data_IF_910438081502
#
_entry.id   IF_910438081502
#
_cell.length_a   1.000
_cell.length_b   1.000
_cell.length_c   1.000
_cell.angle_alpha   90.00
_cell.angle_beta   90.00
_cell.angle_gamma   90.00
#
_symmetry.space_group_name_H-M   'P 1'
#
loop_
_entity.id
_entity.type
_entity.pdbx_description
1 polymer ?
#
# COMPACT_ATOMS: atom_id res chain seq x y z
N UNK A 1 -5.32 -12.65 26.22
CA UNK A 1 -4.79 -13.00 25.05
C UNK A 1 -4.00 -12.01 24.34
N UNK A 2 -3.25 -11.65 23.44
CA UNK A 2 -2.15 -10.65 22.71
C UNK A 2 -3.18 -10.56 21.38
N UNK A 3 -3.35 -9.37 20.84
CA UNK A 3 -4.11 -8.77 19.71
C UNK A 3 -2.55 -8.43 18.74
N UNK A 4 -1.43 -8.86 19.12
CA UNK A 4 -0.46 -8.91 18.82
C UNK A 4 0.56 -10.41 18.03
N UNK A 5 0.59 -9.77 16.46
CA UNK A 5 0.54 -11.23 16.04
C UNK A 5 1.90 -11.67 16.25
N UNK A 6 3.15 -11.22 17.10
CA UNK A 6 4.05 -11.30 17.13
C UNK A 6 4.81 -11.84 18.18
N UNK A 7 3.30 -11.69 19.69
CA UNK A 7 3.87 -12.23 20.60
C UNK A 7 3.83 -13.63 20.97
N UNK A 8 4.83 -14.24 21.94
CA UNK A 8 4.23 -15.76 22.31
C UNK A 8 3.13 -16.35 22.85
N UNK A 9 2.39 -16.82 22.33
CA UNK A 9 1.02 -16.94 22.67
C UNK A 9 0.06 -16.54 21.93
N UNK A 10 0.20 -15.52 20.90
CA UNK A 10 -0.86 -15.22 20.00
C UNK A 10 -1.60 -16.64 19.17
N UNK A 11 -2.43 -15.78 19.34
CA UNK A 11 -3.56 -16.94 17.95
C UNK A 11 -4.59 -15.96 17.51
N UNK A 12 -4.39 -16.27 16.24
CA UNK A 12 -5.49 -15.48 15.35
C UNK A 12 -6.71 -15.68 15.57
N UNK A 13 -7.70 -14.58 15.42
CA UNK A 13 -8.86 -14.82 15.63
C UNK A 13 -9.39 -16.11 14.63
N UNK A 14 -10.13 -17.09 15.44
CA UNK A 14 -10.38 -18.16 14.44
C UNK A 14 -11.68 -17.21 13.62
N UNK A 15 -12.14 -18.04 12.22
CA UNK A 15 -12.88 -17.42 11.20
C UNK A 15 -14.04 -17.73 12.06
N UNK A 16 -14.39 -18.71 13.07
CA UNK A 16 -15.87 -18.64 13.55
C UNK A 16 -16.07 -17.41 14.25
N UNK A 17 -15.10 -16.70 14.60
CA UNK A 17 -15.52 -15.28 15.49
C UNK A 17 -15.65 -13.91 14.69
N UNK A 18 -15.48 -13.92 13.67
CA UNK A 18 -15.17 -13.57 12.30
C UNK A 18 -16.74 -13.96 11.53
N UNK A 19 -17.26 -15.24 11.29
CA UNK A 19 -18.51 -14.88 11.17
C UNK A 19 -19.62 -14.84 12.24
N UNK A 20 -19.00 -15.10 13.50
CA UNK A 20 -20.35 -14.37 14.43
C UNK A 20 -20.63 -12.75 14.23
N UNK A 21 -19.39 -12.33 14.11
CA UNK A 21 -19.14 -10.79 13.69
C UNK A 21 -20.06 -10.79 12.15
N UNK A 22 -20.08 -11.61 11.27
CA UNK A 22 -20.63 -11.37 10.16
C UNK A 22 -21.91 -11.46 10.05
N UNK A 23 -22.80 -12.39 11.47
CA UNK A 23 -24.06 -12.66 11.46
C UNK A 23 -24.88 -11.70 12.01
N UNK A 24 -24.16 -10.85 12.14
CA UNK A 24 -24.85 -9.38 12.80
C UNK A 24 -25.15 -8.28 11.57
N UNK A 25 -26.28 -7.46 11.86
CA UNK A 25 -26.46 -6.80 10.90
C UNK A 25 -25.31 -5.72 10.69
N UNK A 26 -25.34 -5.53 9.62
CA UNK A 26 -23.65 -4.57 8.99
C UNK A 26 -24.13 -2.94 9.57
N UNK A 27 -23.24 -2.78 10.92
CA UNK A 27 -23.06 -1.50 11.01
C UNK A 27 -23.29 -0.34 10.26
N UNK A 28 -24.03 0.66 10.32
CA UNK A 28 -25.09 1.28 9.35
C UNK A 28 -23.85 2.28 9.30
N UNK A 29 -23.08 2.60 8.08
CA UNK A 29 -22.29 3.16 8.13
C UNK A 29 -21.73 4.66 8.85
N UNK A 30 -21.05 4.40 9.40
CA UNK A 30 -20.56 5.48 10.30
C UNK A 30 -20.17 6.88 9.61
N UNK A 31 -20.74 7.87 9.47
CA UNK A 31 -20.50 8.75 8.76
C UNK A 31 -19.11 9.52 9.30
N UNK A 32 -18.25 9.47 8.63
CA UNK A 32 -16.42 9.92 9.50
C UNK A 32 -17.08 11.53 10.15
N UNK A 33 -17.04 11.44 12.12
CA UNK A 33 -16.94 12.03 12.85
C UNK A 33 -15.26 12.99 12.50
N UNK A 34 -15.95 14.10 11.55
CA UNK A 34 -14.53 14.98 11.20
C UNK A 34 -13.96 15.77 12.70
N UNK A 35 -13.03 15.00 12.99
CA UNK A 35 -12.40 15.31 13.51
C UNK A 35 -10.99 16.11 13.25
N UNK A 36 -11.00 17.84 13.71
CA UNK A 36 -9.95 18.52 12.78
C UNK A 36 -8.39 17.74 13.18
N UNK A 37 -8.28 17.18 11.51
CA UNK A 37 -6.90 16.87 11.98
C UNK A 37 -5.57 17.88 11.92
N UNK A 38 -4.80 18.12 13.24
CA UNK A 38 -3.89 19.17 13.75
C UNK A 38 -2.66 18.89 12.52
N UNK A 39 -1.97 19.48 11.97
CA UNK A 39 -1.26 18.91 11.44
C UNK A 39 0.21 19.31 12.37
N UNK A 40 0.81 18.46 11.17
CA UNK A 40 1.68 17.64 12.31
C UNK A 40 2.05 16.92 13.57
N UNK A 41 0.98 15.71 13.22
CA UNK A 41 0.42 14.59 14.48
C UNK A 41 0.86 13.10 13.51
N UNK A 42 1.21 12.38 14.65
CA UNK A 42 1.21 11.01 13.70
C UNK A 42 -0.45 11.00 14.54
N UNK A 43 -1.16 9.87 13.86
CA UNK A 43 -2.34 9.76 14.35
C UNK A 43 -2.92 8.20 13.70
N UNK A 44 -3.52 7.50 14.90
CA UNK A 44 -4.41 6.48 13.64
C UNK A 44 -6.02 7.14 13.37
N UNK A 45 -5.77 6.73 11.71
CA UNK A 45 -6.95 6.85 11.10
C UNK A 45 -7.87 5.64 10.36
N UNK A 46 -8.93 5.57 10.17
CA UNK A 46 -9.43 4.37 9.77
C UNK A 46 -8.90 4.08 8.24
N UNK A 47 -8.75 3.28 7.13
CA UNK A 47 -8.14 3.04 6.10
C UNK A 47 -9.47 4.12 5.23
N UNK A 48 -10.71 3.73 5.43
CA UNK A 48 -11.64 4.93 4.64
C UNK A 48 -10.96 6.37 4.91
N UNK A 49 -11.19 6.92 6.18
CA UNK A 49 -10.86 7.86 6.46
C UNK A 49 -9.63 9.13 5.79
N UNK A 50 -8.55 7.99 5.96
CA UNK A 50 -6.83 8.49 5.21
C UNK A 50 -7.49 8.71 3.79
N UNK A 51 -8.15 7.24 3.02
CA UNK A 51 -8.39 7.21 1.92
C UNK A 51 -9.21 8.41 1.07
N UNK A 52 -10.14 9.34 2.28
CA UNK A 52 -11.06 9.97 1.77
C UNK A 52 -10.23 11.21 1.87
N UNK A 53 -8.85 11.30 2.39
CA UNK A 53 -8.37 12.61 2.41
C UNK A 53 -8.67 13.37 3.65
N UNK A 54 -8.58 13.03 4.58
CA UNK A 54 -8.69 14.38 5.77
C UNK A 54 -8.24 15.31 5.81
N UNK A 55 -7.23 15.88 5.16
CA UNK A 55 -6.32 17.04 5.03
C UNK A 55 -7.50 18.17 5.04
N UNK A 56 -6.80 19.56 5.30
CA UNK A 56 -7.79 20.78 5.71
C UNK A 56 -7.83 21.23 4.09
N UNK A 57 -6.93 20.93 2.86
CA UNK A 57 -7.12 20.87 1.55
C UNK A 57 -6.79 19.78 1.12
N UNK A 58 -6.66 20.09 -0.24
CA UNK A 58 -6.48 18.70 -0.97
C UNK A 58 -4.97 18.22 -1.01
N UNK A 59 -4.90 17.20 -0.62
CA UNK A 59 -3.61 16.94 -0.06
C UNK A 59 -2.33 15.61 -1.03
N UNK A 60 -1.41 15.90 -1.56
CA UNK A 60 -0.79 14.81 -1.91
C UNK A 60 -0.22 13.72 -0.90
N UNK A 61 -1.04 12.66 -1.78
CA UNK A 61 -0.35 11.12 -0.97
C UNK A 61 0.58 10.40 -1.85
N UNK A 62 1.42 9.63 -1.63
CA UNK A 62 2.40 9.02 -2.77
C UNK A 62 1.91 8.17 -4.20
N UNK A 63 0.29 7.82 -3.74
CA UNK A 63 -0.07 7.56 -5.01
C UNK A 63 -0.46 8.52 -5.80
N UNK A 64 -0.56 9.48 -5.40
CA UNK A 64 -1.03 11.13 -6.62
C UNK A 64 0.33 11.11 -6.67
N UNK A 65 1.58 11.76 -5.84
CA UNK A 65 2.96 11.88 -6.42
C UNK A 65 3.31 10.59 -7.65
N UNK A 66 3.42 9.32 -7.48
CA UNK A 66 3.46 8.52 -8.79
C UNK A 66 3.03 8.96 -10.06
N UNK A 67 1.70 9.16 -10.10
CA UNK A 67 1.19 9.35 -11.16
C UNK A 67 1.41 10.68 -11.59
N UNK A 68 1.59 11.99 -10.87
CA UNK A 68 2.17 13.42 -11.14
C UNK A 68 3.73 12.75 -12.53
N UNK A 69 4.38 11.93 -11.54
CA UNK A 69 5.74 11.76 -12.36
C UNK A 69 5.71 10.45 -13.38
N UNK A 70 4.72 9.83 -13.19
CA UNK A 70 4.85 8.41 -13.99
C UNK A 70 3.60 8.56 -15.25
N UNK A 71 2.98 9.65 -15.05
CA UNK A 71 1.82 9.76 -16.34
C UNK A 71 1.23 10.83 -16.52
N UNK A 72 0.29 11.52 -15.88
CA UNK A 72 0.51 13.12 -16.02
C UNK A 72 -0.64 13.92 -14.97
N UNK A 73 -0.80 14.81 -14.56
CA UNK A 73 -1.26 15.72 -13.78
C UNK A 73 -2.58 14.94 -13.76
N UNK A 74 -3.74 15.18 -15.25
CA UNK A 74 -5.15 14.44 -15.19
C UNK A 74 -5.08 13.36 -14.75
N UNK A 75 -4.16 12.67 -14.32
CA UNK A 75 -4.18 11.00 -14.12
C UNK A 75 -4.45 11.18 -12.13
N UNK A 76 -3.42 12.11 -11.87
CA UNK A 76 -3.78 12.24 -10.32
C UNK A 76 -4.94 13.42 -10.20
N UNK A 77 -5.57 14.12 -11.23
CA UNK A 77 -6.79 14.95 -10.69
C UNK A 77 -7.78 13.68 -10.57
N UNK A 78 -7.61 12.72 -11.75
CA UNK A 78 -9.36 11.68 -11.56
C UNK A 78 -8.48 10.68 -10.61
N UNK A 79 -7.37 10.57 -9.99
CA UNK A 79 -7.75 9.79 -8.69
C UNK A 79 -8.04 10.66 -7.37
N UNK A 80 -8.26 11.68 -7.64
CA UNK A 80 -8.24 12.46 -6.13
C UNK A 80 -9.60 12.40 -5.58
N UNK A 81 -9.71 11.59 -4.41
CA UNK A 81 -11.29 11.94 -3.70
C UNK A 81 -11.73 13.36 -3.57
N UNK A 82 -11.05 14.68 -3.10
CA UNK A 82 -11.02 15.98 -2.88
C UNK A 82 -11.48 16.79 -4.37
N UNK A 83 -10.60 16.06 -5.53
CA UNK A 83 -10.88 16.86 -6.95
C UNK A 83 -11.26 16.41 -8.08
N UNK A 84 -11.76 15.29 -7.33
CA UNK A 84 -12.99 14.52 -8.77
C UNK A 84 -14.00 13.62 -7.65
N UNK A 85 -15.30 14.33 -7.91
CA UNK A 85 -16.02 13.77 -7.50
C UNK A 85 -16.65 12.65 -8.20
N UNK A 86 -16.44 11.72 -9.25
CA UNK A 86 -16.71 10.75 -9.69
C UNK A 86 -15.55 9.71 -9.29
N UNK A 87 -14.50 10.33 -8.28
CA UNK A 87 -13.49 8.86 -8.09
C UNK A 87 -13.97 8.04 -7.52
N UNK A 88 -13.71 7.22 -7.65
CA UNK A 88 -14.38 5.90 -7.44
C UNK A 88 -12.97 4.64 -6.67
N UNK A 89 -13.14 4.39 -5.66
CA UNK A 89 -12.37 3.30 -4.96
C UNK A 89 -12.27 1.76 -6.18
N UNK A 90 -11.01 1.13 -7.22
CA UNK A 90 -11.00 0.01 -7.54
C UNK A 90 -10.68 -1.00 -6.62
N UNK A 91 -11.70 -1.81 -6.42
CA UNK A 91 -11.29 -2.90 -6.03
C UNK A 91 -10.75 -3.88 -6.87
N UNK A 92 -9.63 -4.75 -6.85
CA UNK A 92 -9.48 -5.79 -8.08
C UNK A 92 -9.04 -7.20 -7.08
N UNK A 93 -9.37 -8.09 -7.80
CA UNK A 93 -9.00 -9.63 -6.74
C UNK A 93 -7.46 -9.96 -6.87
N UNK A 94 -6.65 -9.49 -8.08
CA UNK A 94 -5.28 -9.54 -7.77
C UNK A 94 -4.64 -8.84 -6.70
N UNK A 95 -5.04 -7.91 -5.53
CA UNK A 95 -4.77 -7.09 -4.52
C UNK A 95 -5.41 -8.04 -3.57
N UNK A 96 -6.00 -9.13 -3.47
CA UNK A 96 -6.94 -9.67 -2.60
C UNK A 96 -5.55 -10.09 -1.24
N UNK A 97 -4.89 -11.09 -2.05
CA UNK A 97 -3.57 -11.52 -1.45
C UNK A 97 -2.64 -10.30 -0.87
N UNK A 98 -2.52 -9.87 -1.59
CA UNK A 98 -1.66 -8.53 -1.11
C UNK A 98 -2.21 -8.25 0.28
N UNK A 99 -3.73 -7.89 0.67
CA UNK A 99 -3.99 -7.26 1.59
C UNK A 99 -4.09 -7.76 2.54
N UNK A 100 -4.47 -9.17 2.54
CA UNK A 100 -4.43 -10.43 3.52
C UNK A 100 -2.93 -10.31 4.10
N UNK A 101 -1.99 -10.50 3.50
CA UNK A 101 -0.63 -10.89 3.45
C UNK A 101 -0.31 -9.30 4.51
N UNK A 102 -0.60 -8.34 4.17
CA UNK A 102 -0.40 -6.77 5.07
C UNK A 102 -0.86 -7.30 6.32
N UNK A 103 -2.12 -7.87 6.42
CA UNK A 103 -3.19 -7.37 7.81
C UNK A 103 -2.31 -8.70 8.23
N UNK A 104 -1.89 -10.39 7.96
CA UNK A 104 -1.68 -11.20 8.92
C UNK A 104 -0.10 -10.61 9.58
N UNK A 105 0.54 -10.16 8.81
CA UNK A 105 2.13 -9.72 8.82
C UNK A 105 2.30 -8.36 9.73
N UNK A 106 1.46 -7.52 9.77
CA UNK A 106 1.31 -6.30 10.29
C UNK A 106 0.83 -6.21 11.41
N UNK A 107 -0.57 -6.65 11.67
CA UNK A 107 -1.02 -7.35 12.64
C UNK A 107 -2.58 -6.25 12.75
N UNK A 108 -2.43 -5.08 11.70
CA UNK A 108 -3.17 -4.12 11.47
C UNK A 108 -3.82 -4.12 10.13
N UNK A 109 -4.53 -3.38 10.15
CA UNK A 109 -5.46 -3.36 8.56
C UNK A 109 -6.70 -4.01 8.50
N UNK A 110 -6.86 -4.19 7.30
CA UNK A 110 -8.47 -4.71 6.94
C UNK A 110 -8.59 -6.38 7.23
N UNK A 111 -9.10 -6.96 7.86
CA UNK A 111 -9.16 -8.42 8.46
C UNK A 111 -10.05 -8.92 6.85
N UNK A 112 -9.64 -10.53 6.93
CA UNK A 112 -9.81 -11.39 5.86
C UNK A 112 -10.51 -12.26 6.24
N UNK A 113 -11.61 -13.01 5.51
CA UNK A 113 -12.52 -13.67 6.06
C UNK A 113 -12.70 -14.92 4.50
N UNK A 114 -12.83 -16.22 5.12
CA UNK A 114 -12.83 -17.61 4.45
C UNK A 114 -14.10 -17.46 3.37
N UNK A 115 -14.01 -17.48 1.82
CA UNK A 115 -15.48 -18.25 1.51
C UNK A 115 -15.71 -19.57 2.06
N UNK A 116 -17.06 -19.50 2.56
CA UNK A 116 -17.63 -20.87 2.73
C UNK A 116 -17.15 -21.80 1.57
N UNK A 117 -16.62 -22.80 1.68
CA UNK A 117 -16.66 -23.92 0.86
C UNK A 117 -17.48 -24.66 0.19
N UNK A 118 -18.77 -24.32 0.95
CA UNK A 118 -20.14 -24.78 0.09
C UNK A 118 -21.23 -24.10 -0.18
N UNK A 119 -20.63 -22.68 -0.48
CA UNK A 119 -20.64 -21.37 -1.45
C UNK A 119 -20.09 -21.79 -2.62
N UNK A 120 -19.08 -22.07 -2.49
CA UNK A 120 -18.51 -22.51 -4.12
C UNK A 120 -18.68 -23.65 -5.04
N UNK A 121 -18.44 -22.99 -6.29
CA UNK A 121 -18.61 -23.91 -7.52
C UNK A 121 -18.06 -25.34 -7.23
N UNK A 122 -18.24 -26.64 -7.82
CA UNK A 122 -17.73 -27.85 -8.06
C UNK A 122 -15.96 -27.71 -8.13
N UNK A 123 -15.86 -27.01 -8.73
CA UNK A 123 -14.42 -26.87 -9.42
C UNK A 123 -13.59 -25.94 -8.21
N UNK A 124 -14.36 -25.42 -7.02
CA UNK A 124 -13.53 -24.18 -6.49
C UNK A 124 -13.57 -22.91 -6.67
N UNK A 125 -14.19 -23.20 -7.73
CA UNK A 125 -14.68 -21.60 -8.31
C UNK A 125 -15.21 -20.76 -7.46
N UNK A 126 -14.78 -19.31 -6.95
CA UNK A 126 -16.23 -18.25 -6.60
C UNK A 126 -16.95 -17.38 -7.21
N UNK A 127 -17.79 -18.30 -8.26
CA UNK A 127 -18.81 -17.78 -9.55
C UNK A 127 -20.08 -18.13 -9.06
N UNK A 128 -20.72 -18.85 -8.43
CA UNK A 128 -21.86 -19.12 -7.80
C UNK A 128 -22.54 -17.95 -7.19
N UNK A 129 -23.90 -17.93 -7.40
CA UNK A 129 -24.76 -16.57 -7.07
C UNK A 129 -24.16 -15.83 -5.86
N UNK A 130 -24.45 -17.26 -5.01
CA UNK A 130 -24.29 -17.29 -3.32
C UNK A 130 -23.15 -16.89 -2.94
N UNK A 131 -21.72 -17.22 -3.70
CA UNK A 131 -20.43 -16.69 -3.38
C UNK A 131 -19.87 -15.42 -3.65
N UNK A 132 -20.63 -15.18 -4.73
CA UNK A 132 -20.68 -13.36 -5.27
C UNK A 132 -21.29 -12.74 -4.35
N UNK A 133 -22.60 -12.89 -3.90
CA UNK A 133 -23.35 -12.21 -2.77
C UNK A 133 -22.58 -12.19 -1.38
N UNK A 134 -21.84 -13.36 -0.86
CA UNK A 134 -20.79 -13.34 -0.30
C UNK A 134 -19.74 -12.44 0.12
N UNK A 135 -19.49 -12.40 -1.18
CA UNK A 135 -17.93 -11.66 -1.71
C UNK A 135 -18.54 -10.03 -1.61
N UNK A 136 -19.25 -9.75 -2.08
CA UNK A 136 -20.15 -8.22 -2.48
C UNK A 136 -20.37 -7.96 -0.17
N UNK A 137 -20.87 -8.80 0.10
CA UNK A 137 -20.97 -7.97 1.34
C UNK A 137 -20.09 -8.55 2.22
N UNK A 138 -18.90 -9.25 2.32
CA UNK A 138 -17.80 -8.84 3.05
C UNK A 138 -16.69 -7.80 2.97
N UNK A 139 -17.09 -7.29 1.37
CA UNK A 139 -16.29 -6.10 1.12
C UNK A 139 -17.14 -5.16 1.48
N UNK A 140 -18.67 -5.02 1.51
CA UNK A 140 -18.69 -3.68 2.23
C UNK A 140 -19.04 -3.79 3.66
N UNK A 141 -18.05 -4.98 4.15
CA UNK A 141 -17.67 -4.91 6.05
C UNK A 141 -16.28 -4.70 5.95
N UNK A 142 -15.65 -4.35 4.80
CA UNK A 142 -14.16 -4.00 4.84
C UNK A 142 -13.48 -5.20 5.16
N UNK A 143 -13.92 -6.23 4.59
CA UNK A 143 -13.12 -7.64 4.61
C UNK A 143 -13.01 -8.23 3.48
N UNK A 144 -11.39 -8.43 3.27
CA UNK A 144 -11.24 -9.26 2.06
C UNK A 144 -11.22 -10.34 2.02
N UNK A 145 -12.46 -11.08 1.41
CA UNK A 145 -12.77 -12.42 0.99
C UNK A 145 -11.83 -13.07 0.29
N UNK A 146 -11.45 -14.78 0.75
CA UNK A 146 -10.73 -15.43 0.46
C UNK A 146 -10.76 -17.18 0.29
N UNK A 147 -10.54 -17.80 -0.90
CA UNK A 147 -10.91 -19.00 0.26
C UNK A 147 -10.10 -19.57 0.50
N UNK A 148 -10.47 -21.22 1.39
CA UNK A 148 -9.83 -21.29 2.11
C UNK A 148 -7.81 -21.68 1.40
N UNK A 149 -7.70 -22.05 0.38
CA UNK A 149 -6.39 -22.07 -0.27
C UNK A 149 -5.37 -20.92 -0.01
N UNK A 150 -6.14 -19.76 -0.24
CA UNK A 150 -5.64 -18.54 -0.16
C UNK A 150 -5.26 -18.09 1.23
N UNK A 151 -6.35 -18.51 2.27
CA UNK A 151 -5.95 -18.28 3.93
C UNK A 151 -4.50 -19.07 4.32
N UNK A 152 -4.63 -20.45 4.11
CA UNK A 152 -3.64 -21.08 4.28
C UNK A 152 -2.22 -20.24 3.47
N UNK A 153 -2.62 -20.36 2.34
CA UNK A 153 -1.03 -19.46 1.68
C UNK A 153 -0.41 -18.07 2.59
N UNK A 154 -1.57 -17.42 2.91
CA UNK A 154 -0.93 -16.02 3.76
C UNK A 154 -0.82 -16.94 5.03
N UNK A 155 -0.92 -17.72 6.11
CA UNK A 155 -0.48 -18.16 6.92
C UNK A 155 1.14 -18.73 6.86
N UNK A 156 0.81 -19.25 5.73
CA UNK A 156 2.55 -19.74 5.11
C UNK A 156 3.56 -18.38 5.04
N UNK A 157 2.88 -17.63 4.49
CA UNK A 157 3.35 -16.17 4.04
C UNK A 157 3.85 -15.62 5.35
N UNK A 158 3.35 -15.03 6.30
CA UNK A 158 2.88 -14.97 7.76
C UNK A 158 4.19 -15.95 8.65
N UNK A 159 4.46 -16.69 8.36
CA UNK A 159 5.03 -17.61 9.18
C UNK A 159 6.65 -17.24 8.68
N UNK A 160 6.73 -17.38 7.39
CA UNK A 160 8.39 -16.52 6.68
C UNK A 160 8.41 -15.80 7.11
N UNK A 161 7.45 -14.56 6.59
CA UNK A 161 8.27 -13.36 6.83
C UNK A 161 8.39 -12.91 8.35
N UNK A 162 7.58 -13.44 8.89
CA UNK A 162 7.93 -13.34 10.93
C UNK A 162 9.45 -13.65 11.25
N UNK A 163 9.33 -15.16 10.82
CA UNK A 163 11.08 -15.90 10.97
C UNK A 163 12.04 -15.25 10.29
N UNK A 164 12.26 -14.76 8.71
CA UNK A 164 13.13 -14.02 8.20
C UNK A 164 13.37 -12.25 9.22
N UNK A 165 12.11 -12.05 9.77
CA UNK A 165 12.54 -10.36 9.96
C UNK A 165 13.13 -10.83 11.32
N UNK A 166 13.09 -11.76 11.90
CA UNK A 166 13.61 -12.13 13.35
C UNK A 166 14.54 -12.21 13.13
N UNK A 167 15.46 -12.66 12.38
CA UNK A 167 16.73 -13.11 11.92
C UNK A 167 17.95 -12.15 11.63
N UNK A 168 16.98 -11.18 10.95
CA UNK A 168 17.71 -9.42 11.17
C UNK A 168 17.42 -8.60 12.39
N UNK A 169 16.66 -8.84 13.42
CA UNK A 169 15.97 -8.38 14.59
C UNK A 169 15.27 -7.36 14.28
N UNK A 170 13.83 -7.71 13.24
CA UNK A 170 13.04 -6.92 13.18
C UNK A 170 11.86 -7.68 13.71
N UNK A 171 11.54 -6.94 15.07
CA UNK A 171 9.71 -6.61 15.37
C UNK A 171 9.18 -5.74 14.52
N UNK A 172 7.60 -6.34 13.91
CA UNK A 172 6.97 -5.22 13.68
C UNK A 172 5.96 -4.79 14.28
N UNK A 173 5.94 -3.99 15.23
CA UNK A 173 4.77 -3.89 16.19
C UNK A 173 3.64 -3.05 15.96
N UNK A 174 2.10 -3.86 15.94
CA UNK A 174 1.12 -3.53 15.35
C UNK A 174 0.32 -2.16 16.02
N UNK A 175 1.03 -1.56 17.15
CA UNK A 175 0.41 -0.62 17.31
C UNK A 175 1.12 0.37 16.74
N UNK A 176 2.54 0.37 16.33
CA UNK A 176 3.12 0.98 15.17
C UNK A 176 3.02 0.89 13.69
N UNK A 177 1.97 0.11 13.59
CA UNK A 177 1.13 -0.16 12.16
C UNK A 177 0.08 0.32 11.76
N UNK A 178 0.28 1.30 10.22
CA UNK A 178 -0.93 1.57 10.05
C UNK A 178 -0.64 3.37 10.67
N UNK A 179 -0.01 4.14 11.13
CA UNK A 179 0.35 4.98 11.85
C UNK A 179 0.38 6.54 10.51
N UNK A 180 -0.92 7.06 10.52
CA UNK A 180 -1.29 8.14 9.73
C UNK A 180 -0.25 9.57 10.23
N UNK A 181 0.28 10.40 9.21
CA UNK A 181 0.29 11.59 9.40
C UNK A 181 0.34 12.64 8.32
N UNK A 182 -0.29 13.79 8.71
CA UNK A 182 -0.63 14.45 7.57
C UNK A 182 -0.08 16.16 8.04
N UNK A 183 1.06 16.55 7.30
CA UNK A 183 1.72 17.53 7.56
C UNK A 183 1.97 18.64 6.11
N UNK A 184 2.20 20.11 6.27
CA UNK A 184 2.60 20.62 5.56
C UNK A 184 3.99 20.60 5.06
N UNK A 185 4.61 20.26 3.94
CA UNK A 185 5.26 20.62 3.43
C UNK A 185 5.48 22.07 1.79
N UNK A 186 6.62 22.62 2.22
CA UNK A 186 6.22 24.01 1.29
C UNK A 186 4.95 24.44 0.76
N UNK A 187 4.35 24.56 2.00
CA UNK A 187 2.90 24.60 1.66
C UNK A 187 1.36 24.17 1.03
N UNK A 188 2.45 22.96 0.84
CA UNK A 188 1.30 21.48 0.56
C UNK A 188 1.17 20.76 1.27
N UNK A 189 -0.34 20.12 1.56
CA UNK A 189 -0.50 19.40 2.25
C UNK A 189 -0.09 17.89 1.80
N UNK A 190 0.79 17.23 2.24
CA UNK A 190 0.87 15.69 2.18
C UNK A 190 0.70 15.10 3.01
N UNK A 191 -0.32 13.61 2.82
CA UNK A 191 -0.24 12.41 3.52
C UNK A 191 -0.02 11.14 3.68
N UNK A 192 0.15 10.60 4.41
CA UNK A 192 0.55 9.20 4.57
C UNK A 192 0.36 8.30 5.68
N UNK A 193 0.26 7.12 5.06
CA UNK A 193 0.13 5.85 5.80
C UNK A 193 1.02 4.88 6.08
N UNK A 194 1.58 4.80 7.21
CA UNK A 194 2.94 3.68 7.33
C UNK A 194 2.58 2.56 7.02
N UNK A 195 2.97 1.64 6.99
CA UNK A 195 3.06 0.15 7.04
C UNK A 195 3.59 0.08 8.55
N UNK A 196 4.74 0.35 8.71
CA UNK A 196 4.96 0.16 10.32
C UNK A 196 6.20 1.16 10.47
N UNK A 197 6.30 1.96 11.65
CA UNK A 197 7.32 2.89 12.34
C UNK A 197 7.43 2.91 13.50
N UNK A 198 8.45 2.17 13.67
CA UNK A 198 9.29 1.75 14.89
C UNK A 198 9.07 2.71 16.09
N UNK A 199 9.33 2.59 17.27
CA UNK A 199 9.17 3.61 18.45
C UNK A 199 11.02 4.20 18.49
N UNK A 200 11.76 3.36 18.20
CA UNK A 200 12.88 3.45 18.47
C UNK A 200 13.20 4.61 17.11
N UNK A 201 13.93 5.38 17.55
CA UNK A 201 13.93 6.86 16.70
C UNK A 201 15.28 6.25 15.56
N UNK A 202 16.14 5.59 15.62
CA UNK A 202 17.01 4.85 14.71
C UNK A 202 17.02 3.81 13.66
N UNK A 203 15.59 3.74 14.41
CA UNK A 203 14.77 1.73 13.11
C UNK A 203 14.34 3.00 11.96
N UNK A 204 14.15 2.22 10.87
CA UNK A 204 13.62 2.76 9.62
C UNK A 204 12.60 2.59 9.82
N UNK A 205 11.80 3.46 8.90
CA UNK A 205 10.31 3.07 8.24
C UNK A 205 10.04 1.97 7.70
N UNK A 206 9.24 0.61 7.49
CA UNK A 206 9.23 -0.59 7.00
C UNK A 206 8.50 -0.01 6.19
N UNK A 207 7.74 -0.92 4.91
CA UNK A 207 7.18 -0.72 3.80
C UNK A 207 6.73 -2.26 3.00
N UNK A 208 5.75 -2.96 3.36
CA UNK A 208 5.69 -4.12 2.74
C UNK A 208 5.10 -4.49 1.59
N UNK A 209 5.48 -5.31 0.47
CA UNK A 209 5.35 -5.06 -0.50
C UNK A 209 5.11 -7.23 -0.99
N UNK A 210 3.92 -7.41 -1.53
CA UNK A 210 4.22 -8.87 -2.30
C UNK A 210 4.58 -8.51 -3.20
N UNK A 211 4.91 -9.77 -4.11
CA UNK A 211 5.97 -9.73 -5.50
C UNK A 211 5.95 -11.36 -6.21
N UNK A 212 6.24 -11.49 -7.04
CA UNK A 212 6.53 -13.08 -7.75
C UNK A 212 8.21 -13.36 -7.03
N UNK A 213 8.60 -12.51 -7.28
CA UNK A 213 10.02 -12.69 -7.08
C UNK A 213 10.51 -11.81 -6.64
N UNK A 214 10.82 -11.98 -5.23
CA UNK A 214 11.66 -10.88 -3.94
C UNK A 214 13.31 -11.30 -4.33
N UNK A 215 14.08 -11.64 -5.86
CA UNK A 215 15.72 -11.38 -5.51
C UNK A 215 15.77 -10.02 -5.65
N UNK A 216 16.72 -9.26 -5.13
CA UNK A 216 16.98 -7.58 -5.76
C UNK A 216 17.18 -7.28 -6.77
N UNK A 217 17.19 -8.01 -8.14
CA UNK A 217 16.93 -7.10 -9.08
C UNK A 217 15.57 -6.97 -9.61
N UNK A 218 14.58 -8.15 -9.49
CA UNK A 218 13.19 -7.81 -9.43
C UNK A 218 12.99 -6.88 -8.64
N UNK A 219 13.31 -7.07 -7.36
CA UNK A 219 12.85 -5.73 -6.77
C UNK A 219 13.18 -4.09 -6.74
N UNK A 220 14.59 -4.11 -7.43
CA UNK A 220 14.68 -2.52 -8.47
C UNK A 220 14.12 -2.50 -9.15
N UNK A 221 13.82 -3.38 -9.98
CA UNK A 221 12.63 -3.77 -11.46
C UNK A 221 11.45 -2.93 -10.55
N UNK A 222 10.86 -3.68 -9.72
CA UNK A 222 9.40 -3.50 -9.03
C UNK A 222 9.22 -2.13 -8.83
N UNK A 223 10.50 -1.31 -8.03
CA UNK A 223 10.88 -0.38 -7.22
C UNK A 223 10.43 1.16 -8.81
N UNK A 224 11.33 0.89 -9.90
CA UNK A 224 11.19 1.63 -10.82
C UNK A 224 9.91 1.56 -11.13
N UNK A 225 9.26 0.59 -11.29
CA UNK A 225 8.02 -0.23 -12.39
C UNK A 225 7.20 0.63 -11.62
N UNK A 226 6.97 0.91 -10.36
CA UNK A 226 5.67 0.97 -9.60
C UNK A 226 6.13 2.54 -9.01
N UNK A 227 7.39 3.19 -9.00
CA UNK A 227 7.68 4.09 -8.51
C UNK A 227 7.73 4.22 -7.02
N UNK A 228 8.28 3.39 -6.29
CA UNK A 228 8.30 2.80 -4.99
C UNK A 228 9.32 3.40 -4.14
N UNK A 229 10.07 4.30 -4.96
CA UNK A 229 11.31 5.08 -4.73
C UNK A 229 10.53 6.17 -4.79
N UNK A 230 9.60 7.09 -5.49
CA UNK A 230 8.54 8.13 -4.87
C UNK A 230 7.92 7.75 -3.73
N UNK A 231 7.26 7.10 -3.09
CA UNK A 231 6.61 6.49 -1.95
C UNK A 231 7.56 6.45 -1.09
N UNK A 232 8.70 5.65 -0.99
CA UNK A 232 9.78 6.35 0.40
C UNK A 232 10.23 7.37 0.32
N UNK A 233 10.52 8.53 -0.47
CA UNK A 233 10.91 9.64 -0.44
C UNK A 233 9.43 10.72 0.02
N UNK A 234 8.36 9.86 -0.47
CA UNK A 234 7.36 11.01 0.08
C UNK A 234 7.46 10.76 1.24
N UNK A 235 7.40 9.57 1.84
CA UNK A 235 6.87 8.72 3.42
C UNK A 235 7.75 9.70 4.26
N UNK A 236 9.08 9.75 4.08
CA UNK A 236 10.00 10.11 4.85
C UNK A 236 10.37 11.71 4.64
N UNK A 237 9.82 12.38 3.72
CA UNK A 237 9.23 13.83 3.93
C UNK A 237 7.97 13.99 4.80
N UNK A 238 7.34 13.26 4.46
CA UNK A 238 5.61 13.59 5.39
C UNK A 238 6.14 13.31 7.19
N UNK A 239 7.40 12.61 7.29
CA UNK A 239 6.87 12.06 8.58
C UNK A 239 8.03 13.00 9.14
N UNK A 240 8.98 13.71 8.56
CA UNK A 240 10.21 14.89 8.57
C UNK A 240 9.26 15.47 9.26
N UNK A 241 8.22 15.90 8.48
CA UNK A 241 7.33 17.52 8.21
C UNK A 241 6.59 17.55 9.60
N UNK A 242 5.70 15.93 9.77
CA UNK A 242 5.17 16.14 11.13
C UNK A 242 6.31 15.85 12.16
N UNK A 243 7.47 15.21 12.50
CA UNK A 243 7.45 15.05 13.46
C UNK A 243 9.29 15.38 14.03
N UNK A 244 9.84 15.84 13.10
CA UNK A 244 10.89 16.39 12.53
C UNK A 244 12.41 15.10 12.77
N UNK A 245 11.78 14.28 12.69
CA UNK A 245 12.66 13.12 13.00
C UNK A 245 13.24 12.86 11.29
N UNK A 246 14.16 12.23 11.21
CA UNK A 246 14.84 12.09 9.65
C UNK A 246 14.81 10.84 10.41
N UNK A 247 14.18 9.96 9.05
CA UNK A 247 14.51 8.34 9.55
C UNK A 247 14.77 7.88 8.10
N UNK A 248 15.55 6.39 8.20
CA UNK A 248 16.00 5.51 6.77
C UNK A 248 14.55 5.34 6.69
N UNK A 249 14.41 4.09 5.35
CA UNK A 249 13.59 3.35 4.81
C UNK A 249 13.63 2.48 3.94
N UNK A 250 13.15 1.20 4.39
CA UNK A 250 13.50 -0.19 4.13
C UNK A 250 11.90 -0.65 3.76
N UNK A 251 12.23 -1.31 2.61
CA UNK A 251 11.05 -2.32 1.69
C UNK A 251 11.73 -3.78 1.88
N UNK A 252 10.33 -3.97 2.78
CA UNK A 252 9.96 -5.55 3.35
C UNK A 252 9.31 -6.36 1.39
N UNK A 253 10.57 -7.17 1.14
CA UNK A 253 9.47 -7.75 -0.08
C UNK A 253 9.59 -9.34 -0.10
N UNK A 254 7.93 -9.86 0.10
CA UNK A 254 7.86 -11.25 0.22
C UNK A 254 7.24 -11.51 -1.14
N UNK A 255 7.82 -12.85 -1.54
CA UNK A 255 6.99 -13.57 -2.41
C UNK A 255 6.08 -14.32 -2.32
N UNK A 256 4.85 -14.26 -2.88
CA UNK A 256 4.33 -14.85 -2.83
C UNK A 256 3.45 -16.42 -3.91
N UNK A 257 4.57 -16.55 -4.40
CA UNK A 257 4.65 -18.19 -4.16
C UNK A 257 6.04 -18.82 -3.21
N UNK A 258 6.02 -20.12 -3.10
CA UNK A 258 6.84 -20.86 -2.36
C UNK A 258 8.03 -20.75 -2.79
N UNK A 259 9.07 -20.27 -1.98
CA UNK A 259 9.13 -21.03 -0.67
C UNK A 259 8.70 -19.25 0.35
N UNK A 260 8.04 -18.62 -0.66
CA UNK A 260 7.64 -17.48 0.11
C UNK A 260 8.68 -16.42 0.91
N UNK A 261 9.98 -16.56 0.10
CA UNK A 261 11.08 -15.82 0.61
C UNK A 261 10.93 -14.24 0.46
N UNK A 262 11.74 -13.85 1.87
CA UNK A 262 12.01 -12.34 1.74
C UNK A 262 13.01 -11.16 1.76
N UNK A 263 13.02 -10.50 0.99
CA UNK A 263 14.55 -9.43 0.51
C UNK A 263 14.12 -8.42 0.95
N UNK A 264 15.01 -7.62 2.33
CA UNK A 264 14.94 -6.59 2.15
C UNK A 264 15.70 -5.48 1.77
N UNK A 265 15.08 -4.19 0.98
CA UNK A 265 15.99 -3.32 0.23
C UNK A 265 16.05 -2.01 1.07
N UNK A 266 16.83 -1.20 0.97
CA UNK A 266 17.00 -0.03 1.00
C UNK A 266 17.15 0.54 0.01
N UNK A 267 17.15 2.07 0.06
CA UNK A 267 18.04 2.60 -1.59
C UNK A 267 19.26 3.42 -0.68
N UNK A 268 20.38 4.08 -1.33
CA UNK A 268 21.48 3.95 -0.94
C UNK A 268 21.54 5.31 -1.98
N UNK A 269 22.61 6.06 -1.75
CA UNK A 269 23.79 6.90 -2.53
C UNK A 269 22.77 7.74 -3.76
N UNK A 270 23.07 7.65 -4.96
CA UNK A 270 22.53 8.28 -6.13
C UNK A 270 21.18 8.04 -6.35
N UNK A 271 20.89 6.74 -6.00
CA UNK A 271 19.22 6.43 -6.41
C UNK A 271 18.47 7.31 -5.03
N UNK A 272 18.69 7.03 -3.77
CA UNK A 272 18.11 7.76 -3.09
C UNK A 272 17.94 9.09 -3.39
N UNK A 273 18.90 9.89 -3.54
CA UNK A 273 18.87 11.04 -4.05
C UNK A 273 17.88 11.81 -5.25
N UNK A 274 18.10 10.98 -5.95
CA UNK A 274 16.91 10.58 -7.19
C UNK A 274 15.52 11.05 -6.95
N UNK A 275 15.29 9.63 -5.67
CA UNK A 275 13.99 9.93 -5.46
C UNK A 275 13.69 11.02 -4.93
N UNK A 276 14.09 11.43 -4.14
CA UNK A 276 14.42 12.85 -3.20
C UNK A 276 13.93 13.88 -4.19
N UNK A 277 14.10 13.85 -5.05
CA UNK A 277 14.28 15.21 -6.38
C UNK A 277 12.85 14.93 -6.61
N UNK A 278 12.47 13.26 -7.23
CA UNK A 278 11.36 12.72 -8.05
C UNK A 278 10.13 13.73 -7.15
N UNK A 279 10.67 13.12 -5.80
CA UNK A 279 9.01 13.58 -4.67
C UNK A 279 8.93 14.83 -4.68
N UNK A 280 10.21 15.81 -4.27
CA UNK A 280 10.31 17.25 -4.69
C UNK A 280 9.49 17.87 -5.80
N UNK A 281 9.80 17.20 -7.13
CA UNK A 281 9.11 17.67 -8.33
C UNK A 281 7.57 16.76 -8.41
N UNK A 282 7.43 16.10 -7.38
CA UNK A 282 5.40 15.80 -7.86
C UNK A 282 5.43 16.98 -6.73
N UNK A 283 5.85 17.10 -5.85
CA UNK A 283 4.85 18.20 -4.72
C UNK A 283 5.01 19.51 -5.04
N UNK A 284 5.89 20.03 -6.25
CA UNK A 284 5.76 21.02 -7.35
C UNK A 284 4.62 20.98 -8.26
N UNK A 285 4.63 19.88 -8.90
CA UNK A 285 3.56 20.01 -10.06
C UNK A 285 2.47 19.94 -9.35
N UNK A 286 2.06 19.58 -8.30
CA UNK A 286 1.00 19.25 -7.28
C UNK A 286 0.60 20.57 -6.87
N UNK A 287 1.61 21.57 -6.67
CA UNK A 287 1.12 22.65 -6.18
C UNK A 287 0.82 23.74 -7.22
N UNK A 288 1.70 23.84 -8.25
CA UNK A 288 1.25 24.24 -9.77
C UNK A 288 0.31 23.96 -9.93
N UNK A 289 -0.49 22.77 -10.08
CA UNK A 289 -1.70 22.71 -11.01
C UNK A 289 -2.95 22.88 -9.82
N UNK A 290 -2.67 22.96 -8.43
CA UNK A 290 -3.88 23.30 -7.46
C UNK A 290 -3.91 24.98 -7.28
N UNK A 291 -2.95 25.38 -7.70
CA UNK A 291 -2.96 27.06 -7.51
C UNK A 291 -3.49 27.72 -8.73
N UNK A 292 -2.92 26.61 -9.87
CA UNK A 292 -3.83 26.90 -11.25
C UNK A 292 -4.92 26.41 -11.56
N UNK A 293 -5.83 25.81 -10.74
CA UNK A 293 -6.59 24.62 -11.27
C UNK A 293 -6.54 24.32 -13.10
N UNK A 294 -5.38 23.46 -13.01
CA UNK A 294 -5.91 23.38 -14.60
C UNK A 294 -4.30 21.96 -14.03
N UNK A 295 -5.36 20.95 -15.07
CA UNK A 295 -4.55 19.48 -14.41
C UNK A 295 -4.05 18.90 -16.23
N UNK A 296 -2.80 19.40 -16.77
CA UNK A 296 -2.61 18.96 -17.78
C UNK A 296 -2.51 16.90 -18.02
N UNK A 297 -3.08 16.81 -19.70
CA UNK A 297 -2.80 15.42 -19.95
C UNK A 297 -1.05 15.25 -20.28
N UNK A 298 -1.49 14.75 -20.88
CA UNK A 298 0.33 13.98 -21.83
C UNK A 298 0.69 15.27 -22.86
N UNK A 299 1.72 15.68 -23.08
CA UNK A 299 1.79 16.47 -23.82
C UNK A 299 0.88 16.26 -25.88
N UNK A 300 0.19 17.61 -26.25
CA UNK A 300 -0.64 17.20 -27.24
C UNK A 300 0.98 16.48 -28.68
N UNK A 301 0.49 15.96 -29.77
CA UNK A 301 0.91 15.89 -30.62
C UNK A 301 1.45 14.33 -31.14
N UNK A 302 2.23 13.89 -31.88
CA UNK A 302 2.36 12.73 -32.48
C UNK A 302 4.20 12.29 -31.66
N UNK A 303 4.01 11.46 -30.57
CA UNK A 303 5.15 11.01 -30.51
C UNK A 303 5.94 9.99 -31.15
N UNK A 304 6.84 9.80 -32.02
CA UNK A 304 7.90 8.93 -32.37
C UNK A 304 8.24 8.35 -31.34
N UNK A 305 8.86 6.92 -31.38
CA UNK A 305 9.61 6.12 -30.65
C UNK A 305 10.28 5.40 -31.48
N UNK A 306 11.33 5.58 -30.70
CA UNK A 306 11.81 4.45 -31.52
C UNK A 306 12.66 3.03 -30.94
N UNK A 307 13.40 1.82 -31.52
CA UNK A 307 13.52 0.90 -30.44
C UNK A 307 14.62 1.20 -29.57
N UNK A 308 13.77 0.61 -28.31
CA UNK A 308 15.18 0.81 -27.09
C UNK A 308 16.34 -0.09 -27.58
N UNK A 309 17.61 0.31 -26.91
CA UNK A 309 18.85 -0.51 -27.04
C UNK A 309 18.59 -2.10 -26.80
N UNK A 310 18.24 -2.28 -25.66
CA UNK A 310 18.42 -3.94 -25.55
C UNK A 310 17.44 -4.93 -26.52
N UNK A 311 16.26 -4.48 -27.41
CA UNK A 311 15.73 -4.53 -28.13
C UNK A 311 16.62 -5.04 -29.45
N UNK A 312 17.27 -3.57 -29.68
CA UNK A 312 18.25 -3.96 -31.17
C UNK A 312 19.10 -4.73 -30.92
N UNK A 313 20.11 -5.16 -29.37
CA UNK A 313 21.14 -5.76 -29.00
C UNK A 313 20.73 -7.01 -28.97
N UNK A 314 19.40 -7.58 -28.84
CA UNK A 314 18.75 -8.92 -28.87
C UNK A 314 18.73 -9.28 -30.17
N UNK A 315 18.01 -8.67 -30.83
CA UNK A 315 17.91 -8.85 -32.73
C UNK A 315 19.12 -8.65 -33.59
N UNK A 316 20.34 -8.24 -33.11
CA UNK A 316 21.50 -8.56 -33.85
C UNK A 316 22.07 -9.53 -32.92
N UNK A 317 22.10 -9.89 -31.56
CA UNK A 317 22.48 -11.19 -31.19
C UNK A 317 21.96 -12.88 -31.78
N UNK A 318 20.64 -12.55 -32.00
CA UNK A 318 20.00 -13.75 -32.91
C UNK A 318 20.68 -13.76 -34.34
N UNK A 319 20.95 -12.91 -34.53
CA UNK A 319 21.40 -13.11 -36.28
C UNK A 319 22.57 -13.36 -36.64
N UNK A 320 23.88 -13.85 -35.47
CA UNK A 320 24.73 -14.12 -35.78
C UNK A 320 25.28 -15.65 -34.33
#
# INVERSE_FOLDING_TARGET
MTDNPFEIGYVEPKQADIYEAFDREAPAPKEPEQKPVTCGEIIRLPSAEYHADPAPEPSLSATLAKLLIKRSPRHAWMASPRLNPDCRSIHKKTFDIGRAAHRAILGCGDDYVTIPANLLAKNGAASTAEAKAFIADARLRDLTPLKEEEVEQIEAMRTVAHARLLDHGITLDPERSELCAIAQIEGVWCRTMFDNVPADSLAPIYDFKTCEDASPDACMRAILNYGYDIQAAHYRAVWKAATGEDRNFVFIFQEKPEPYEVTLISLSGSFEAMAVRRAARARKIWADCITANNWPGYPTGLHQVDAPTWLVEREFEEEF
#
